data_IF_705031952701
#
_entry.id   IF_705031952701
#
_cell.length_a   1.000
_cell.length_b   1.000
_cell.length_c   1.000
_cell.angle_alpha   90.00
_cell.angle_beta   90.00
_cell.angle_gamma   90.00
#
_symmetry.space_group_name_H-M   'P 1'
#
loop_
_entity.id
_entity.type
_entity.pdbx_description
1 polymer ?
#
# COMPACT_ATOMS: atom_id res chain seq x y z
N UNK A 1 22.69 12.29 11.37
CA UNK A 1 23.17 12.62 12.88
C UNK A 1 21.43 13.55 13.09
N UNK A 2 20.48 12.63 13.72
CA UNK A 2 19.52 13.09 13.88
C UNK A 2 19.69 14.29 14.79
N UNK A 3 20.45 14.50 15.62
CA UNK A 3 20.85 14.90 16.90
C UNK A 3 22.05 16.50 16.65
N UNK A 4 22.30 16.30 15.41
CA UNK A 4 23.10 16.96 14.79
C UNK A 4 22.79 18.73 14.90
N UNK A 5 23.55 19.35 16.45
CA UNK A 5 22.85 20.37 16.97
C UNK A 5 22.21 20.28 18.32
N UNK A 6 21.54 19.33 18.32
CA UNK A 6 21.16 18.97 19.67
C UNK A 6 21.59 18.40 21.09
N UNK A 7 21.37 18.54 21.98
CA UNK A 7 22.18 18.17 23.12
C UNK A 7 22.89 16.55 23.14
N UNK A 8 24.00 16.93 23.79
CA UNK A 8 24.55 15.24 23.67
C UNK A 8 23.47 14.65 24.75
N UNK A 9 23.55 13.69 24.58
CA UNK A 9 23.02 12.55 25.61
C UNK A 9 23.54 11.96 26.42
N UNK A 10 23.32 12.27 27.55
CA UNK A 10 24.42 11.78 28.90
C UNK A 10 23.50 10.83 29.24
N UNK A 11 24.16 9.47 30.18
CA UNK A 11 23.50 8.29 30.46
C UNK A 11 24.29 8.02 32.02
N UNK A 12 23.54 7.73 33.16
CA UNK A 12 23.76 7.26 33.84
C UNK A 12 23.54 5.55 33.78
N UNK A 13 24.37 4.36 34.80
CA UNK A 13 24.08 3.23 34.92
C UNK A 13 23.79 3.06 36.29
N UNK A 14 22.55 2.65 35.84
CA UNK A 14 22.07 2.37 37.53
C UNK A 14 21.27 1.05 37.88
N UNK A 15 21.05 0.26 38.76
CA UNK A 15 20.27 -1.07 39.01
C UNK A 15 18.87 -0.42 39.09
N UNK A 16 17.41 -0.86 38.85
CA UNK A 16 16.47 -0.24 39.05
C UNK A 16 15.90 -1.55 39.02
N UNK A 17 14.82 -1.30 40.11
CA UNK A 17 13.61 -2.62 40.35
C UNK A 17 12.71 -2.54 39.18
N UNK A 18 12.17 -3.66 38.80
CA UNK A 18 11.64 -4.50 37.48
C UNK A 18 10.33 -3.54 37.64
N UNK A 19 9.66 -3.58 38.93
CA UNK A 19 8.28 -3.19 38.32
C UNK A 19 8.31 -1.49 38.91
N UNK A 20 9.55 -0.69 39.16
CA UNK A 20 9.60 0.77 38.99
C UNK A 20 10.20 1.36 37.18
N UNK A 21 10.10 -0.06 36.57
CA UNK A 21 10.02 0.67 34.69
C UNK A 21 8.62 0.71 34.45
N UNK A 22 8.57 1.29 33.40
CA UNK A 22 7.14 1.34 32.78
C UNK A 22 7.46 1.18 31.74
N UNK A 23 6.69 0.29 30.46
CA UNK A 23 6.14 0.50 29.33
C UNK A 23 6.15 1.88 28.62
N UNK A 24 6.28 2.51 27.43
CA UNK A 24 6.49 3.54 26.51
C UNK A 24 5.24 3.14 25.87
N UNK A 25 3.60 3.96 25.88
CA UNK A 25 2.57 4.22 25.27
C UNK A 25 3.42 4.42 23.73
N UNK A 26 4.19 5.36 23.58
CA UNK A 26 4.69 5.82 22.29
C UNK A 26 5.29 4.38 21.22
N UNK A 27 5.70 3.34 21.95
CA UNK A 27 6.24 1.96 21.33
C UNK A 27 4.90 1.27 21.06
N UNK A 28 3.77 1.36 21.04
CA UNK A 28 3.15 0.39 21.03
C UNK A 28 2.61 -0.21 19.43
N UNK A 29 2.86 0.80 18.71
CA UNK A 29 3.04 0.78 17.39
C UNK A 29 4.12 -0.69 16.56
N UNK A 30 5.16 -0.93 17.35
CA UNK A 30 6.24 -1.72 17.55
C UNK A 30 6.17 -2.69 18.42
N UNK A 31 5.04 -2.90 19.05
CA UNK A 31 4.69 -4.03 19.85
C UNK A 31 3.82 -4.86 19.05
N UNK A 32 3.03 -4.54 18.41
CA UNK A 32 2.43 -5.62 17.33
C UNK A 32 3.54 -6.39 16.53
N UNK A 33 4.28 -6.45 16.19
CA UNK A 33 5.22 -6.90 15.73
C UNK A 33 5.65 -8.72 16.13
N UNK A 34 5.85 -8.12 17.76
CA UNK A 34 6.19 -8.96 18.50
C UNK A 34 5.22 -10.36 18.81
N UNK A 35 5.44 -11.24 19.18
CA UNK A 35 4.77 -12.51 19.31
C UNK A 35 5.15 -12.87 20.87
N UNK A 36 3.90 -13.86 21.38
CA UNK A 36 4.64 -14.48 22.86
C UNK A 36 5.03 -14.90 22.71
N UNK A 37 5.37 -16.17 21.54
CA UNK A 37 6.53 -17.41 21.21
C UNK A 37 7.82 -16.59 21.28
N UNK A 38 8.18 -15.31 20.78
CA UNK A 38 9.38 -14.49 20.61
C UNK A 38 9.21 -13.95 22.18
N UNK A 39 9.03 -13.68 22.71
CA UNK A 39 9.28 -13.30 23.90
C UNK A 39 9.64 -14.16 25.07
N UNK A 40 9.15 -15.20 24.80
CA UNK A 40 9.48 -16.47 25.65
C UNK A 40 11.05 -17.41 25.23
N UNK A 41 10.84 -17.14 23.71
CA UNK A 41 12.96 -17.55 23.23
C UNK A 41 13.50 -16.54 23.89
N UNK A 42 13.24 -15.25 23.66
CA UNK A 42 14.44 -14.18 24.44
C UNK A 42 14.60 -14.75 26.10
N UNK A 43 13.61 -14.89 26.29
CA UNK A 43 13.14 -15.06 27.89
C UNK A 43 14.26 -15.96 28.70
N UNK A 44 14.26 -17.33 27.71
CA UNK A 44 14.95 -18.26 27.56
C UNK A 44 16.47 -18.05 27.44
N UNK A 45 16.84 -17.16 26.55
CA UNK A 45 18.34 -16.75 25.64
C UNK A 45 18.61 -15.83 27.34
N UNK A 46 18.19 -14.59 27.49
CA UNK A 46 18.42 -14.08 28.98
C UNK A 46 18.56 -14.78 29.82
N UNK A 47 17.68 -16.52 30.24
CA UNK A 47 18.23 -17.14 31.59
C UNK A 47 19.74 -17.66 31.51
N UNK A 48 20.07 -17.64 29.92
CA UNK A 48 21.25 -18.53 29.64
C UNK A 48 22.30 -18.03 29.77
N UNK A 49 21.87 -17.05 28.83
CA UNK A 49 23.36 -15.93 28.42
C UNK A 49 23.49 -14.97 29.22
N UNK A 50 22.34 -14.51 30.41
CA UNK A 50 22.18 -13.09 31.13
C UNK A 50 22.20 -11.89 29.56
N UNK A 51 21.91 -10.70 30.29
CA UNK A 51 21.43 -9.73 29.47
C UNK A 51 22.39 -8.97 28.87
N UNK A 52 22.82 -9.19 27.77
CA UNK A 52 23.81 -8.87 26.70
C UNK A 52 23.69 -7.13 26.14
N UNK A 53 22.69 -6.96 26.66
CA UNK A 53 22.34 -5.18 26.22
C UNK A 53 21.32 -4.46 26.81
N UNK A 54 22.25 -3.49 28.02
CA UNK A 54 21.66 -2.85 28.98
C UNK A 54 20.25 -1.90 28.31
N UNK A 55 18.88 -2.15 29.06
CA UNK A 55 17.55 -1.41 29.02
C UNK A 55 17.95 0.53 28.81
N UNK A 56 17.54 1.20 27.75
CA UNK A 56 17.53 2.53 28.04
C UNK A 56 16.28 3.01 28.56
N UNK A 57 16.60 3.86 29.63
CA UNK A 57 15.25 4.35 30.14
C UNK A 57 15.43 6.02 30.52
N UNK A 58 14.31 7.00 30.65
CA UNK A 58 14.11 8.04 31.45
C UNK A 58 13.64 8.29 32.51
N UNK A 59 13.50 9.00 33.67
CA UNK A 59 12.86 9.61 34.58
C UNK A 59 12.05 9.79 34.29
N UNK A 60 10.68 9.42 35.02
CA UNK A 60 9.10 10.58 35.10
C UNK A 60 9.15 10.46 36.80
N UNK A 61 8.24 11.15 37.25
CA UNK A 61 7.68 11.61 38.28
C UNK A 61 6.30 11.34 37.92
N UNK A 62 5.89 9.93 38.88
CA UNK A 62 4.54 9.29 39.18
C UNK A 62 4.04 9.30 40.64
N UNK A 63 3.06 10.37 40.74
CA UNK A 63 2.47 10.49 42.95
C UNK A 63 3.92 10.80 43.12
N UNK A 64 4.70 11.68 42.64
CA UNK A 64 5.89 11.23 44.09
C UNK A 64 6.39 10.52 43.92
N UNK A 65 6.68 10.12 43.34
CA UNK A 65 7.45 8.39 43.18
C UNK A 65 8.69 8.41 41.57
N UNK A 66 9.58 8.37 41.54
CA UNK A 66 10.11 8.53 40.35
C UNK A 66 10.04 6.73 39.71
N UNK A 67 9.79 6.68 38.66
CA UNK A 67 9.34 5.53 37.99
C UNK A 67 10.23 5.71 36.40
N UNK A 68 10.85 5.04 35.98
CA UNK A 68 11.53 4.83 34.62
C UNK A 68 10.56 4.14 33.14
N UNK A 69 10.48 4.89 32.46
CA UNK A 69 9.49 5.22 31.08
C UNK A 69 10.73 4.32 29.99
N UNK A 70 10.61 3.33 29.77
CA UNK A 70 11.43 2.70 28.36
C UNK A 70 11.79 3.23 27.16
N UNK A 71 12.83 3.59 27.00
CA UNK A 71 13.26 4.42 25.23
C UNK A 71 13.84 2.91 24.72
N UNK A 72 14.48 1.99 24.75
CA UNK A 72 14.78 0.91 24.34
C UNK A 72 14.67 -0.39 24.81
N UNK A 73 14.38 -1.51 24.28
CA UNK A 73 14.14 -2.62 25.03
C UNK A 73 13.18 -3.61 25.71
N UNK A 74 11.96 -2.84 25.58
CA UNK A 74 11.08 -3.31 25.52
C UNK A 74 10.44 -4.70 25.61
N UNK A 75 11.26 -5.74 24.77
CA UNK A 75 11.17 -7.30 24.39
C UNK A 75 11.91 -7.68 25.82
N UNK A 76 12.80 -7.21 25.93
CA UNK A 76 14.27 -8.05 26.62
C UNK A 76 13.36 -7.39 28.51
N UNK A 77 12.69 -6.21 28.66
CA UNK A 77 11.85 -6.04 29.72
C UNK A 77 10.54 -6.60 29.67
N UNK A 78 10.11 -7.25 29.05
CA UNK A 78 8.77 -8.18 28.88
C UNK A 78 9.18 -9.60 29.15
N UNK A 79 10.94 -9.98 28.51
CA UNK A 79 11.03 -11.51 28.87
C UNK A 79 11.67 -11.43 30.50
N UNK A 80 11.87 -10.27 30.56
CA UNK A 80 12.63 -10.55 32.33
C UNK A 80 11.47 -10.48 33.43
N UNK A 81 10.04 -9.76 32.65
CA UNK A 81 9.32 -9.87 33.59
C UNK A 81 8.83 -11.19 33.49
N UNK A 82 8.27 -11.61 32.50
CA UNK A 82 8.06 -12.94 32.17
C UNK A 82 8.85 -14.40 33.07
N UNK A 83 10.47 -13.82 33.20
CA UNK A 83 11.04 -14.75 33.83
C UNK A 83 10.73 -14.73 35.26
N UNK A 84 10.45 -13.47 36.09
CA UNK A 84 10.39 -12.94 37.40
C UNK A 84 8.88 -13.81 37.99
N UNK A 85 7.99 -13.30 37.09
CA UNK A 85 6.64 -14.06 37.15
C UNK A 85 6.81 -15.95 36.71
N UNK A 86 7.66 -15.99 36.99
CA UNK A 86 7.69 -17.87 36.62
C UNK A 86 9.09 -18.27 37.91
N UNK A 87 9.35 -16.93 39.12
CA UNK A 87 9.57 -17.42 40.17
C UNK A 87 11.22 -17.40 40.17
N UNK A 88 11.59 -16.43 39.01
CA UNK A 88 13.00 -16.25 39.28
C UNK A 88 13.56 -14.80 39.27
N UNK A 89 13.66 -15.05 41.03
CA UNK A 89 13.78 -13.66 41.54
C UNK A 89 15.40 -13.13 41.55
N UNK A 90 16.13 -13.10 40.32
CA UNK A 90 17.48 -12.51 39.73
C UNK A 90 16.85 -11.33 39.17
N UNK A 91 15.90 -11.54 38.17
CA UNK A 91 14.80 -10.65 37.60
C UNK A 91 14.22 -9.32 38.26
N UNK A 92 13.71 -9.43 40.11
CA UNK A 92 13.33 -8.19 40.39
C UNK A 92 13.76 -7.15 40.47
N UNK A 93 15.40 -7.25 40.12
CA UNK A 93 16.24 -5.67 40.31
C UNK A 93 16.64 -5.87 38.63
N UNK A 94 17.17 -4.75 37.31
CA UNK A 94 18.07 -4.56 36.53
C UNK A 94 18.61 -3.88 36.45
N UNK A 95 19.86 -4.88 36.56
CA UNK A 95 21.39 -4.32 36.58
C UNK A 95 21.86 -3.36 35.38
N UNK A 96 22.37 -2.44 35.37
CA UNK A 96 22.88 -1.54 34.63
C UNK A 96 22.09 -0.77 33.40
N UNK A 97 20.89 -0.56 33.88
CA UNK A 97 20.04 0.13 32.95
C UNK A 97 20.78 1.57 32.70
N UNK A 98 20.56 2.00 31.30
CA UNK A 98 20.84 3.30 31.23
C UNK A 98 20.24 4.62 31.12
N UNK A 99 20.33 5.10 32.27
CA UNK A 99 19.20 6.18 32.27
C UNK A 99 19.54 7.74 32.22
N UNK A 100 18.80 7.96 30.75
CA UNK A 100 18.91 8.98 30.89
C UNK A 100 19.16 10.69 31.35
N UNK A 101 20.35 11.26 31.64
CA UNK A 101 20.35 12.61 32.76
C UNK A 101 19.67 13.74 31.75
N UNK A 102 20.09 13.60 30.41
CA UNK A 102 19.58 15.21 29.96
C UNK A 102 18.10 15.25 29.80
N UNK A 103 17.82 16.32 29.99
CA UNK A 103 16.82 16.90 29.96
C UNK A 103 15.71 16.66 28.25
N UNK A 104 15.05 16.51 28.60
CA UNK A 104 14.76 15.78 26.72
C UNK A 104 13.50 16.49 26.75
N UNK A 105 12.42 17.46 25.84
CA UNK A 105 11.17 17.08 25.50
C UNK A 105 10.55 16.16 25.18
N UNK A 106 9.02 15.82 24.98
CA UNK A 106 8.00 14.79 24.82
C UNK A 106 8.94 14.67 23.09
N UNK A 107 8.48 15.33 22.30
CA UNK A 107 8.93 15.16 20.95
C UNK A 107 10.92 14.12 20.96
N UNK A 108 11.62 15.26 21.20
CA UNK A 108 13.32 14.75 21.92
C UNK A 108 13.26 12.98 22.01
N UNK A 109 11.88 12.51 23.18
CA UNK A 109 11.87 11.47 23.28
C UNK A 109 11.40 10.46 22.31
N UNK A 110 10.32 11.01 21.77
CA UNK A 110 9.60 10.31 20.73
C UNK A 110 10.70 9.96 19.52
N UNK A 111 11.38 11.35 19.18
CA UNK A 111 12.29 10.82 17.87
C UNK A 111 13.44 9.85 18.61
N UNK A 112 13.64 10.22 19.36
CA UNK A 112 15.04 8.81 20.15
C UNK A 112 14.15 7.53 20.13
N UNK A 113 13.08 7.45 20.57
CA UNK A 113 12.22 6.29 20.18
C UNK A 113 12.02 5.51 18.51
N UNK A 114 11.60 6.38 18.07
CA UNK A 114 11.88 5.74 15.98
C UNK A 114 13.02 5.85 16.09
N UNK A 115 13.75 6.23 16.06
CA UNK A 115 15.10 6.48 15.54
C UNK A 115 15.69 4.79 16.25
N UNK A 116 15.81 4.66 17.25
CA UNK A 116 15.95 3.20 17.94
C UNK A 116 15.57 2.15 17.52
N UNK A 117 14.27 2.23 17.08
CA UNK A 117 13.48 0.96 16.17
C UNK A 117 13.49 0.79 14.89
N UNK A 118 14.02 2.12 14.26
CA UNK A 118 14.12 1.91 12.87
C UNK A 118 15.57 1.53 12.64
N UNK A 119 16.17 1.94 13.80
CA UNK A 119 17.74 1.46 13.22
C UNK A 119 18.11 -0.17 13.59
N UNK A 120 17.29 -0.75 14.57
CA UNK A 120 17.59 -1.99 14.75
C UNK A 120 16.97 -3.03 14.03
N UNK A 121 15.59 -2.72 13.87
CA UNK A 121 14.82 -3.81 13.02
C UNK A 121 15.27 -4.28 11.60
N UNK A 122 15.87 -3.51 11.25
CA UNK A 122 16.87 -3.69 9.43
C UNK A 122 15.79 -3.25 8.24
N UNK A 123 14.38 -3.23 8.39
CA UNK A 123 13.59 -2.87 7.77
C UNK A 123 12.24 -3.32 8.37
N UNK A 124 11.01 -2.72 8.63
CA UNK A 124 9.89 -3.55 9.14
C UNK A 124 9.76 -4.96 8.15
N UNK A 125 8.75 -5.89 8.89
CA UNK A 125 8.63 -6.76 7.78
C UNK A 125 6.83 -6.60 7.87
N UNK A 126 6.34 -5.73 8.36
CA UNK A 126 5.18 -5.28 8.54
C UNK A 126 4.96 -3.62 7.83
N UNK A 127 4.46 -3.56 6.68
CA UNK A 127 4.22 -2.81 6.03
C UNK A 127 3.33 -1.35 6.71
N UNK A 128 2.41 -1.82 7.15
CA UNK A 128 1.56 -1.09 8.00
C UNK A 128 2.07 -0.68 9.61
N UNK A 129 2.80 -1.24 9.95
CA UNK A 129 3.81 -0.53 11.06
C UNK A 129 5.07 0.62 10.83
N UNK A 130 5.39 0.14 9.37
CA UNK A 130 6.58 1.28 8.93
C UNK A 130 6.02 2.21 8.20
N UNK A 131 4.48 1.94 8.12
CA UNK A 131 3.64 3.60 7.22
C UNK A 131 3.45 3.94 8.21
N UNK A 132 2.90 3.61 9.40
CA UNK A 132 2.11 4.65 10.84
C UNK A 132 3.71 5.84 11.50
N UNK A 133 4.83 4.34 11.71
CA UNK A 133 5.90 4.83 12.03
C UNK A 133 7.02 6.10 11.41
N UNK A 134 6.65 6.18 9.79
CA UNK A 134 7.31 7.13 9.01
C UNK A 134 6.20 8.42 9.30
N UNK A 135 4.82 8.48 9.28
CA UNK A 135 4.13 9.67 9.32
C UNK A 135 4.16 10.15 10.80
N UNK A 136 4.20 8.96 11.97
CA UNK A 136 4.52 9.86 13.36
C UNK A 136 6.05 10.68 13.19
N UNK A 137 7.30 10.02 13.06
CA UNK A 137 8.48 10.37 12.84
C UNK A 137 8.55 12.01 12.02
N UNK A 138 7.86 12.09 11.05
CA UNK A 138 8.22 12.96 9.81
C UNK A 138 7.20 14.09 11.25
N UNK A 139 6.14 13.95 11.66
CA UNK A 139 4.97 14.74 12.28
C UNK A 139 5.98 15.57 13.69
N UNK A 140 7.05 14.40 14.32
CA UNK A 140 7.91 14.44 15.40
C UNK A 140 9.09 15.61 15.01
N UNK A 141 9.58 15.14 13.78
CA UNK A 141 10.14 16.00 13.21
C UNK A 141 10.28 17.52 12.67
N UNK A 142 8.82 17.70 12.49
CA UNK A 142 8.32 18.84 12.01
C UNK A 142 8.17 20.32 13.11
N UNK A 143 8.08 19.73 14.32
CA UNK A 143 7.65 20.42 15.61
C UNK A 143 8.38 20.20 16.14
N UNK A 144 8.18 21.29 17.47
CA UNK A 144 9.33 21.85 17.98
C UNK A 144 10.13 20.51 19.11
N UNK A 145 11.56 20.66 19.26
CA UNK A 145 12.20 21.49 19.17
C UNK A 145 12.84 21.58 17.75
N UNK A 146 12.73 20.42 16.41
CA UNK A 146 13.05 20.37 15.02
C UNK A 146 12.82 21.17 14.08
N UNK A 147 11.87 21.30 14.06
CA UNK A 147 10.81 22.56 13.39
C UNK A 147 11.73 22.23 12.17
N UNK A 148 11.48 21.01 11.65
CA UNK A 148 12.30 20.56 10.38
C UNK A 148 11.13 20.86 9.29
N UNK A 149 11.67 21.22 7.41
CA UNK A 149 10.89 21.32 6.88
C UNK A 149 10.31 19.75 6.47
N UNK A 150 8.86 19.00 5.84
CA UNK A 150 8.82 17.57 5.88
C UNK A 150 9.95 17.37 4.77
N UNK A 151 10.40 17.54 3.82
CA UNK A 151 11.60 17.20 3.10
C UNK A 151 12.69 16.80 3.91
N UNK A 152 12.77 17.49 5.19
CA UNK A 152 14.31 17.93 6.03
C UNK A 152 14.16 16.69 6.26
N UNK A 153 12.43 16.18 7.10
CA UNK A 153 12.42 15.75 7.70
C UNK A 153 12.83 14.10 7.23
N UNK A 154 11.85 14.12 6.22
CA UNK A 154 12.27 12.75 5.59
C UNK A 154 13.38 12.38 5.34
N UNK A 155 14.35 13.48 4.35
CA UNK A 155 15.80 12.98 4.39
C UNK A 155 16.41 12.29 5.51
N UNK A 156 16.28 12.92 6.98
CA UNK A 156 16.94 12.79 8.21
C UNK A 156 16.30 11.10 8.20
N UNK A 157 14.83 10.62 8.34
CA UNK A 157 14.66 9.40 8.27
C UNK A 157 15.29 8.38 7.64
N UNK A 158 15.35 8.57 6.39
CA UNK A 158 16.33 7.88 5.38
C UNK A 158 17.58 7.83 6.17
N UNK A 159 18.11 8.66 6.59
CA UNK A 159 19.82 8.76 6.76
C UNK A 159 20.08 7.30 8.10
N UNK A 160 18.59 7.22 9.05
CA UNK A 160 18.65 6.31 10.56
C UNK A 160 17.96 4.74 9.96
N UNK A 161 17.33 5.01 8.69
CA UNK A 161 16.92 3.83 8.50
C UNK A 161 16.98 3.32 7.26
N UNK A 162 17.01 1.75 7.05
CA UNK A 162 17.20 1.21 5.97
C UNK A 162 16.17 1.39 4.66
N UNK A 163 15.20 1.99 4.98
CA UNK A 163 13.86 2.45 4.01
C UNK A 163 14.45 3.29 2.81
N UNK A 164 13.80 3.01 1.71
CA UNK A 164 14.47 4.26 0.21
C UNK A 164 13.38 5.47 0.68
N UNK A 165 14.15 6.48 0.42
CA UNK A 165 13.66 8.13 0.15
C UNK A 165 12.25 7.74 -0.31
N UNK A 166 12.30 7.21 -1.82
CA UNK A 166 10.41 6.83 -2.23
C UNK A 166 9.93 6.06 -1.65
N UNK A 167 10.31 5.19 -0.91
CA UNK A 167 9.33 4.56 -0.01
C UNK A 167 8.42 5.27 1.71
N UNK A 168 9.24 6.27 1.61
CA UNK A 168 9.65 7.05 3.29
C UNK A 168 8.17 7.96 2.55
N UNK A 169 8.41 8.47 1.48
CA UNK A 169 7.47 9.82 0.92
C UNK A 169 6.11 8.61 0.21
N UNK A 170 5.85 7.74 0.09
CA UNK A 170 5.08 6.73 -0.48
C UNK A 170 4.14 6.69 1.05
N UNK A 171 5.13 6.38 2.40
CA UNK A 171 4.09 6.10 3.40
C UNK A 171 3.52 6.67 4.22
N UNK A 172 4.43 8.10 4.22
CA UNK A 172 4.02 9.63 5.04
C UNK A 172 2.40 10.00 3.58
N UNK A 173 2.83 9.75 2.53
CA UNK A 173 1.64 10.41 1.96
C UNK A 173 0.04 9.59 2.18
N UNK A 174 0.27 8.24 2.03
CA UNK A 174 -0.75 7.60 2.43
C UNK A 174 -1.29 7.49 4.04
N UNK A 175 -0.35 7.56 4.68
CA UNK A 175 -1.09 8.41 5.78
C UNK A 175 -1.88 9.42 6.17
N UNK A 176 -1.14 10.52 5.97
CA UNK A 176 -1.30 11.52 5.87
C UNK A 176 -2.60 12.17 5.01
N UNK A 177 -2.55 11.47 3.61
CA UNK A 177 -3.61 11.63 2.82
C UNK A 177 -5.00 11.23 2.30
N UNK A 178 -5.01 10.03 3.01
CA UNK A 178 -5.87 8.95 2.69
C UNK A 178 -6.95 8.55 3.62
N UNK A 179 -8.14 8.88 3.21
CA UNK A 179 -9.26 8.60 3.86
C UNK A 179 -9.16 7.89 4.76
N UNK A 180 -9.33 7.87 6.52
CA UNK A 180 -9.58 7.18 7.28
C UNK A 180 -9.77 5.58 7.42
N UNK A 181 -11.31 5.56 6.52
CA UNK A 181 -11.49 4.35 6.20
C UNK A 181 -11.07 3.66 5.30
N UNK A 182 -10.24 3.79 4.21
CA UNK A 182 -9.20 3.34 3.24
C UNK A 182 -8.62 3.24 3.99
N UNK A 183 -7.50 3.52 4.43
CA UNK A 183 -6.68 3.03 5.32
C UNK A 183 -6.89 1.60 6.19
N UNK A 184 -7.56 2.30 7.30
CA UNK A 184 -8.89 0.92 7.43
C UNK A 184 -8.36 -0.19 6.65
N UNK A 185 -9.44 -0.34 5.42
CA UNK A 185 -9.50 -1.62 4.68
C UNK A 185 -8.32 -2.12 3.88
N UNK A 186 -7.28 -0.94 4.05
CA UNK A 186 -5.79 -1.15 3.95
C UNK A 186 -5.04 -2.09 4.70
N UNK A 187 -5.23 -1.65 6.17
CA UNK A 187 -4.62 -2.52 7.03
C UNK A 187 -5.28 -3.94 7.43
N UNK A 188 -6.30 -3.91 7.27
CA UNK A 188 -6.94 -5.49 6.96
C UNK A 188 -6.96 -5.87 5.90
N UNK A 189 -5.57 -5.73 4.86
CA UNK A 189 -5.51 -6.51 3.48
C UNK A 189 -6.61 -6.61 2.54
N UNK A 190 -7.88 -5.67 2.32
CA UNK A 190 -8.56 -5.46 1.32
C UNK A 190 -8.60 -4.64 0.44
N UNK A 191 -8.17 -4.01 0.88
CA UNK A 191 -7.32 -3.22 -0.45
C UNK A 191 -5.35 -2.79 -0.20
N UNK A 192 -4.91 -3.14 -2.15
CA UNK A 192 -4.01 -2.90 -2.06
C UNK A 192 -3.24 -1.58 -1.87
N UNK A 193 -1.89 -1.45 -1.25
CA UNK A 193 -0.96 -0.06 -1.24
C UNK A 193 -1.14 0.62 -2.81
N UNK A 194 -1.41 -0.17 -3.81
CA UNK A 194 -1.51 0.54 -5.32
C UNK A 194 -2.54 0.95 -5.84
N UNK A 195 -3.49 0.62 -4.97
CA UNK A 195 -5.19 0.82 -5.15
C UNK A 195 -5.03 2.53 -3.96
N UNK A 196 -4.65 2.34 -3.15
CA UNK A 196 -4.51 3.45 -2.01
C UNK A 196 -3.47 4.58 -2.20
N UNK A 197 -2.37 4.24 -3.39
CA UNK A 197 -1.63 5.36 -3.54
C UNK A 197 -2.45 6.41 -4.69
N UNK A 198 -3.53 5.60 -5.88
CA UNK A 198 -3.88 5.92 -7.07
C UNK A 198 -5.19 7.08 -5.86
N UNK A 199 -5.42 6.54 -4.99
CA UNK A 199 -6.80 7.56 -4.25
C UNK A 199 -6.12 8.89 -3.66
N UNK A 200 -5.17 8.43 -3.02
CA UNK A 200 -4.37 9.69 -2.66
C UNK A 200 -4.25 11.23 -3.53
N UNK A 201 -4.45 11.10 -4.87
CA UNK A 201 -4.76 12.19 -5.38
C UNK A 201 -6.02 12.72 -5.58
N UNK A 202 -7.31 12.20 -5.02
CA UNK A 202 -8.81 12.63 -5.18
C UNK A 202 -8.68 13.29 -4.34
N UNK A 203 -10.47 14.12 -4.11
CA UNK A 203 -10.42 15.02 -3.35
C UNK A 203 -10.96 13.92 -2.20
N UNK A 204 -11.00 14.64 -0.95
CA UNK A 204 -11.23 14.26 0.25
C UNK A 204 -12.55 13.45 0.39
N UNK A 205 -13.62 14.48 -0.56
CA UNK A 205 -14.84 13.61 -0.71
C UNK A 205 -15.45 12.41 -1.54
N UNK A 206 -14.40 12.60 -2.42
CA UNK A 206 -14.35 11.08 -3.34
C UNK A 206 -13.54 9.93 -3.09
N UNK A 207 -12.52 10.64 -2.12
CA UNK A 207 -12.39 8.97 -1.25
C UNK A 207 -13.24 8.79 -0.13
N UNK A 208 -13.93 9.22 0.17
CA UNK A 208 -15.03 9.25 1.06
C UNK A 208 -15.95 8.20 0.43
N UNK A 209 -16.86 8.98 -0.58
CA UNK A 209 -17.68 7.64 -1.66
C UNK A 209 -16.57 6.62 -1.88
N UNK A 210 -15.80 6.67 -2.39
CA UNK A 210 -14.85 5.47 -2.35
C UNK A 210 -14.88 4.19 -1.32
N UNK A 211 -14.61 4.70 -0.24
CA UNK A 211 -14.68 4.08 1.21
C UNK A 211 -15.81 3.53 1.27
N UNK A 212 -16.90 3.89 1.05
CA UNK A 212 -18.46 3.63 0.91
C UNK A 212 -18.75 2.49 0.51
N UNK A 213 -18.11 2.81 -1.05
CA UNK A 213 -18.73 1.56 -1.43
C UNK A 213 -17.65 0.11 -0.96
N UNK A 214 -16.40 0.23 -0.97
CA UNK A 214 -15.89 -0.59 -0.57
C UNK A 214 -16.24 -1.01 0.96
N UNK A 215 -16.41 -0.42 1.74
CA UNK A 215 -17.36 -0.86 3.03
C UNK A 215 -18.42 -2.12 2.64
N UNK A 216 -19.57 -1.39 1.79
CA UNK A 216 -20.91 -1.72 1.76
C UNK A 216 -20.45 -3.41 0.83
N UNK A 217 -19.40 -3.49 0.06
CA UNK A 217 -18.55 -4.72 -0.85
C UNK A 217 -18.23 -5.66 0.26
N UNK A 218 -17.32 -5.12 1.18
CA UNK A 218 -16.76 -5.81 2.36
C UNK A 218 -17.85 -6.41 3.37
N UNK A 219 -19.02 -5.77 3.59
CA UNK A 219 -19.99 -6.02 4.01
C UNK A 219 -21.11 -7.28 3.57
N UNK A 220 -20.90 -7.97 2.42
CA UNK A 220 -20.94 -8.52 2.26
C UNK A 220 -20.96 -10.30 2.43
N UNK A 221 -21.61 -10.78 3.20
CA UNK A 221 -21.20 -12.09 4.11
C UNK A 221 -22.03 -13.28 3.05
N UNK A 222 -20.85 -13.96 3.09
CA UNK A 222 -21.35 -15.79 2.23
C UNK A 222 -20.38 -16.41 2.87
N UNK A 223 -20.22 -16.10 4.28
CA UNK A 223 -19.89 -17.11 5.11
C UNK A 223 -20.96 -18.70 5.17
N UNK A 224 -22.46 -18.14 5.01
CA UNK A 224 -23.11 -19.37 5.69
C UNK A 224 -23.72 -19.65 4.21
N UNK A 225 -22.72 -19.75 3.03
CA UNK A 225 -23.02 -20.49 1.97
C UNK A 225 -22.49 -21.57 1.59
N UNK A 226 -22.95 -22.95 1.05
CA UNK A 226 -21.98 -23.90 0.83
C UNK A 226 -20.58 -23.57 -0.27
N UNK A 227 -20.24 -24.70 -0.29
CA UNK A 227 -18.47 -24.09 -0.67
C UNK A 227 -18.38 -23.50 -1.89
N UNK A 228 -19.31 -24.53 -3.16
CA UNK A 228 -19.40 -23.76 -4.52
C UNK A 228 -19.73 -22.75 -4.76
N UNK A 229 -21.24 -22.21 -4.06
CA UNK A 229 -22.02 -21.05 -4.09
C UNK A 229 -21.34 -20.19 -3.53
N UNK A 230 -20.46 -20.00 -2.25
CA UNK A 230 -19.66 -19.49 -1.68
C UNK A 230 -18.09 -18.67 -2.54
N UNK A 231 -17.78 -19.97 -3.40
CA UNK A 231 -16.68 -19.66 -4.18
C UNK A 231 -17.09 -18.97 -5.58
N UNK A 232 -17.98 -19.13 -6.28
CA UNK A 232 -18.71 -18.39 -7.31
C UNK A 232 -18.94 -17.02 -6.50
N UNK A 233 -19.91 -16.96 -5.81
CA UNK A 233 -20.12 -15.40 -5.02
C UNK A 233 -19.03 -14.45 -4.47
N UNK A 234 -17.98 -15.16 -3.99
CA UNK A 234 -16.24 -14.07 -3.55
C UNK A 234 -16.11 -13.86 -5.15
N UNK A 235 -15.83 -14.69 -6.19
CA UNK A 235 -15.49 -14.32 -7.26
C UNK A 235 -16.24 -13.11 -8.55
N UNK A 236 -17.47 -12.99 -7.54
CA UNK A 236 -18.21 -12.38 -8.05
C UNK A 236 -18.09 -10.55 -7.67
N UNK A 237 -17.74 -11.08 -6.08
CA UNK A 237 -17.29 -9.75 -5.18
C UNK A 237 -16.12 -8.84 -6.10
N UNK A 238 -15.25 -10.19 -6.34
CA UNK A 238 -13.79 -9.49 -6.44
C UNK A 238 -14.49 -8.89 -7.95
N UNK A 239 -15.12 -9.83 -9.19
CA UNK A 239 -15.35 -8.27 -10.44
C UNK A 239 -15.88 -7.13 -10.16
N UNK A 240 -16.65 -7.44 -9.00
CA UNK A 240 -17.07 -5.82 -8.64
C UNK A 240 -15.86 -4.83 -8.52
N UNK A 241 -15.37 -5.30 -7.26
CA UNK A 241 -13.95 -4.63 -7.08
C UNK A 241 -13.44 -4.25 -8.07
N UNK A 242 -12.92 -4.79 -8.60
CA UNK A 242 -12.24 -4.79 -10.03
C UNK A 242 -12.56 -4.17 -11.33
N UNK A 243 -13.91 -3.92 -11.62
CA UNK A 243 -14.49 -3.09 -12.27
C UNK A 243 -14.55 -1.74 -12.11
N UNK A 244 -14.96 -1.44 -10.16
CA UNK A 244 -15.01 -0.18 -9.63
C UNK A 244 -13.37 -0.08 -9.78
N UNK A 245 -12.32 0.07 -9.29
CA UNK A 245 -10.77 0.15 -9.68
C UNK A 245 -10.71 0.72 -11.03
N UNK A 246 -11.55 -0.17 -12.05
CA UNK A 246 -10.54 0.32 -13.43
C UNK A 246 -11.46 1.63 -13.98
N UNK A 247 -13.25 1.57 -13.11
CA UNK A 247 -14.01 3.04 -13.23
C UNK A 247 -13.21 4.36 -12.83
N UNK A 248 -12.49 3.62 -11.38
CA UNK A 248 -12.31 5.39 -11.07
C UNK A 248 -11.08 5.22 -11.89
N UNK A 249 -10.12 5.03 -12.12
CA UNK A 249 -8.84 5.11 -12.64
C UNK A 249 -8.89 5.50 -14.31
N UNK A 250 -10.14 4.83 -14.63
CA UNK A 250 -9.83 5.73 -16.07
C UNK A 250 -10.99 7.18 -15.58
N UNK A 251 -11.75 7.46 -15.04
CA UNK A 251 -11.99 8.79 -14.66
C UNK A 251 -10.48 9.86 -14.05
N UNK A 252 -9.95 8.84 -13.18
CA UNK A 252 -8.64 9.84 -12.88
C UNK A 252 -7.99 10.30 -14.09
N UNK A 253 -7.78 10.03 -15.20
CA UNK A 253 -7.09 9.76 -16.38
C UNK A 253 -7.92 10.92 -17.02
N UNK A 254 -9.21 11.11 -17.14
CA UNK A 254 -9.79 12.00 -17.95
C UNK A 254 -8.82 13.78 -17.42
N UNK A 255 -8.97 14.06 -18.29
CA UNK A 255 -8.10 15.66 -18.15
C UNK A 255 -9.48 17.01 -17.99
N UNK A 256 -10.16 16.64 -18.66
CA UNK A 256 -11.57 17.88 -18.71
C UNK A 256 -12.43 17.65 -17.10
N UNK A 257 -12.51 18.64 -16.29
CA UNK A 257 -12.93 18.19 -14.70
C UNK A 257 -14.19 17.91 -14.63
N UNK A 258 -15.03 18.37 -16.05
CA UNK A 258 -16.70 18.52 -16.01
C UNK A 258 -17.10 16.74 -16.21
N UNK A 259 -15.99 16.06 -17.14
CA UNK A 259 -16.16 14.63 -17.90
C UNK A 259 -15.64 13.75 -16.43
N UNK A 260 -14.84 14.20 -15.71
CA UNK A 260 -14.16 13.24 -15.05
C UNK A 260 -15.15 13.31 -13.48
N UNK A 261 -15.87 14.59 -12.89
CA UNK A 261 -16.35 14.28 -12.23
C UNK A 261 -17.90 13.41 -12.93
N UNK A 262 -18.54 13.53 -13.86
CA UNK A 262 -19.45 12.76 -14.41
C UNK A 262 -19.18 11.21 -14.30
N UNK A 263 -17.57 10.75 -14.60
CA UNK A 263 -17.72 9.69 -14.79
C UNK A 263 -17.04 8.95 -13.47
N UNK A 264 -17.19 9.83 -12.46
CA UNK A 264 -16.70 9.55 -10.94
C UNK A 264 -18.07 9.15 -10.29
N UNK A 265 -19.09 10.48 -10.72
CA UNK A 265 -20.72 9.57 -10.60
C UNK A 265 -21.11 8.66 -11.09
N UNK A 266 -21.00 8.25 -12.06
CA UNK A 266 -21.44 7.09 -12.93
C UNK A 266 -20.65 5.73 -12.19
N UNK A 267 -19.32 5.95 -11.93
CA UNK A 267 -18.75 4.74 -11.19
C UNK A 267 -19.17 3.97 -9.99
N UNK A 268 -19.35 5.27 -9.06
CA UNK A 268 -19.62 4.76 -7.71
C UNK A 268 -21.50 4.59 -7.81
N UNK A 269 -22.27 5.01 -8.61
CA UNK A 269 -23.68 4.74 -8.95
C UNK A 269 -23.75 3.22 -9.39
N UNK A 270 -22.89 2.58 -10.51
CA UNK A 270 -22.25 1.36 -10.89
C UNK A 270 -22.04 0.65 -10.06
N UNK A 271 -21.41 0.60 -9.04
CA UNK A 271 -20.43 0.08 -8.15
C UNK A 271 -22.06 -0.24 -7.33
N UNK A 272 -22.68 0.41 -6.62
CA UNK A 272 -23.81 0.81 -5.60
C UNK A 272 -24.65 -0.18 -6.17
N UNK A 273 -25.09 -0.33 -7.50
CA UNK A 273 -26.12 -1.08 -8.17
C UNK A 273 -25.69 -2.66 -8.06
N UNK A 274 -24.13 -2.94 -8.30
CA UNK A 274 -23.80 -3.92 -8.47
C UNK A 274 -23.90 -4.75 -7.49
N UNK A 275 -23.01 -3.99 -5.90
CA UNK A 275 -23.31 -4.29 -4.89
C UNK A 275 -24.78 -4.56 -4.17
N UNK A 276 -26.07 -3.94 -4.56
CA UNK A 276 -27.37 -3.96 -4.33
C UNK A 276 -27.58 -5.50 -5.12
N UNK A 277 -27.49 -5.46 -6.12
CA UNK A 277 -27.67 -6.80 -6.54
C UNK A 277 -26.90 -8.36 -5.91
N UNK A 278 -25.51 -7.85 -5.86
CA UNK A 278 -24.87 -9.48 -4.88
C UNK A 278 -25.38 -9.40 -3.44
N UNK A 279 -25.78 -8.65 -2.66
CA UNK A 279 -26.31 -8.25 -2.02
C UNK A 279 -27.65 -9.39 -1.84
N UNK A 280 -28.76 -8.92 -2.61
CA UNK A 280 -29.90 -9.83 -3.21
C UNK A 280 -29.61 -11.07 -3.41
N UNK A 281 -28.90 -11.44 -4.60
CA UNK A 281 -28.53 -12.76 -4.61
C UNK A 281 -27.82 -13.70 -3.60
N UNK A 282 -27.04 -12.94 -2.68
CA UNK A 282 -26.52 -13.65 -1.11
C UNK A 282 -27.56 -13.67 -0.45
N UNK A 283 -28.76 -12.79 -0.48
CA UNK A 283 -30.12 -13.28 0.81
C UNK A 283 -31.06 -13.97 0.10
N UNK A 284 -31.41 -14.47 -1.37
CA UNK A 284 -32.13 -15.12 -1.92
C UNK A 284 -31.70 -16.26 -1.83
N UNK A 285 -30.27 -16.45 -2.08
CA UNK A 285 -29.42 -17.74 -1.95
C UNK A 285 -29.65 -18.47 0.06
N UNK A 286 -29.61 -17.57 0.96
CA UNK A 286 -29.54 -17.95 2.45
C UNK A 286 -30.95 -18.28 2.37
N UNK A 287 -32.18 -17.28 1.55
CA UNK A 287 -33.63 -17.97 2.02
C UNK A 287 -33.93 -19.44 1.37
N UNK A 288 -33.23 -19.48 -0.29
CA UNK A 288 -33.45 -20.81 -0.50
C UNK A 288 -33.28 -22.18 0.15
N UNK A 289 -31.11 -22.05 1.29
CA UNK A 289 -30.75 -22.93 1.87
C UNK A 289 -31.80 -23.07 2.98
N UNK A 290 -32.31 -21.94 4.05
CA UNK A 290 -33.43 -21.69 4.71
C UNK A 290 -34.68 -22.71 5.24
N UNK A 291 -34.76 -22.63 3.69
CA UNK A 291 -36.56 -23.30 3.29
C UNK A 291 -36.46 -24.78 2.92
N UNK A 292 -34.69 -25.38 2.71
CA UNK A 292 -34.20 -26.44 1.86
C UNK A 292 -34.89 -26.79 0.53
N UNK A 293 -34.88 -25.92 0.06
CA UNK A 293 -35.22 -25.47 -1.51
C UNK A 293 -33.84 -25.88 -2.13
N UNK A 294 -33.20 -26.31 -2.42
CA UNK A 294 -31.80 -27.17 -2.99
C UNK A 294 -31.97 -26.63 -4.64
N UNK A 295 -33.38 -26.87 -5.20
CA UNK A 295 -33.09 -26.87 -6.42
C UNK A 295 -32.73 -24.83 -7.05
N UNK A 296 -33.55 -24.15 -6.22
CA UNK A 296 -33.50 -22.63 -6.47
C UNK A 296 -32.28 -22.35 -5.86
N UNK A 297 -31.64 -23.26 -5.11
CA UNK A 297 -30.65 -23.27 -4.46
C UNK A 297 -29.30 -22.72 -5.80
N UNK A 298 -29.08 -24.58 -6.33
CA UNK A 298 -28.48 -24.28 -7.14
C UNK A 298 -29.06 -23.48 -8.73
N UNK A 299 -29.86 -23.03 -8.85
CA UNK A 299 -30.35 -22.01 -9.93
C UNK A 299 -29.48 -20.80 -9.90
N UNK A 300 -29.64 -20.11 -8.75
CA UNK A 300 -28.66 -18.95 -7.84
C UNK A 300 -27.53 -19.18 -8.49
N UNK A 301 -26.78 -20.25 -8.30
CA UNK A 301 -25.95 -20.68 -8.15
C UNK A 301 -25.10 -20.55 -9.81
N UNK A 302 -25.52 -20.99 -10.70
CA UNK A 302 -25.77 -21.31 -12.17
C UNK A 302 -25.64 -20.19 -12.42
N UNK A 303 -26.95 -19.18 -12.37
CA UNK A 303 -26.83 -18.03 -12.55
C UNK A 303 -26.07 -16.69 -12.58
N UNK A 304 -25.27 -16.86 -11.52
CA UNK A 304 -23.87 -16.00 -10.94
C UNK A 304 -22.90 -16.84 -12.29
N UNK A 305 -22.69 -17.97 -12.20
CA UNK A 305 -21.84 -19.00 -13.52
C UNK A 305 -22.04 -18.44 -14.52
N UNK A 306 -22.92 -18.16 -15.51
CA UNK A 306 -23.50 -17.42 -16.80
C UNK A 306 -23.37 -16.27 -16.75
N UNK A 307 -23.67 -15.80 -15.93
CA UNK A 307 -23.34 -13.70 -16.00
C UNK A 307 -21.76 -13.65 -15.98
N UNK A 308 -21.00 -14.75 -14.90
CA UNK A 308 -19.05 -14.61 -15.11
C UNK A 308 -18.89 -14.73 -16.26
N UNK A 309 -19.23 -15.81 -17.29
CA UNK A 309 -19.04 -16.26 -18.39
C UNK A 309 -19.16 -14.82 -19.26
N UNK A 310 -20.67 -14.57 -19.30
CA UNK A 310 -21.35 -13.40 -20.49
C UNK A 310 -19.95 -12.39 -20.06
N UNK A 311 -19.35 -11.82 -19.02
CA UNK A 311 -19.02 -10.71 -18.64
C UNK A 311 -17.50 -11.41 -19.36
N UNK A 312 -16.69 -12.32 -19.13
CA UNK A 312 -15.82 -12.93 -19.35
C UNK A 312 -15.60 -12.92 -21.09
N UNK A 313 -16.48 -13.03 -21.91
CA UNK A 313 -16.96 -13.58 -23.71
C UNK A 313 -16.40 -11.93 -23.58
N UNK A 314 -17.59 -11.14 -23.50
CA UNK A 314 -17.44 -9.51 -23.62
C UNK A 314 -16.21 -8.75 -23.09
N UNK A 315 -15.53 -8.92 -22.29
CA UNK A 315 -14.04 -8.56 -21.76
C UNK A 315 -12.90 -8.16 -22.79
N UNK A 316 -12.75 -9.86 -23.30
CA UNK A 316 -12.24 -10.47 -24.24
C UNK A 316 -12.50 -9.65 -26.09
N UNK A 317 -13.87 -9.66 -26.21
CA UNK A 317 -13.79 -8.86 -27.09
C UNK A 317 -13.51 -7.32 -27.61
N UNK A 318 -13.90 -6.54 -25.86
CA UNK A 318 -13.53 -5.39 -25.46
C UNK A 318 -11.96 -5.25 -26.18
N UNK A 319 -10.89 -6.20 -25.34
CA UNK A 319 -9.60 -6.43 -24.92
C UNK A 319 -9.13 -6.30 -26.65
N UNK A 320 -9.70 -7.41 -27.21
CA UNK A 320 -9.09 -7.26 -28.77
C UNK A 320 -9.63 -6.12 -29.46
N UNK A 321 -10.37 -5.81 -29.48
CA UNK A 321 -10.79 -4.07 -29.91
C UNK A 321 -9.92 -2.72 -29.67
N UNK A 322 -9.47 -3.03 -28.01
CA UNK A 322 -8.91 -2.19 -27.70
C UNK A 322 -7.45 -2.28 -28.25
N UNK A 323 -6.68 -3.39 -28.67
CA UNK A 323 -5.19 -4.04 -28.65
C UNK A 323 -5.55 -3.56 -30.13
N UNK A 324 -6.45 -3.71 -31.39
CA UNK A 324 -6.27 -3.72 -32.78
C UNK A 324 -6.34 -1.81 -32.87
N UNK A 325 -6.79 -1.32 -32.04
CA UNK A 325 -7.12 -0.02 -32.16
C UNK A 325 -5.55 0.84 -31.79
N UNK A 326 -5.21 0.50 -30.59
CA UNK A 326 -4.03 0.58 -29.72
C UNK A 326 -2.44 -0.05 -30.81
N UNK A 327 -2.92 -1.11 -30.86
CA UNK A 327 -1.40 -1.24 -32.48
C UNK A 327 -1.03 -0.08 -33.42
N UNK A 328 -2.55 -0.03 -34.10
CA UNK A 328 -2.04 0.87 -35.54
C UNK A 328 -2.04 2.26 -34.52
N UNK A 329 -2.81 2.87 -33.53
CA UNK A 329 -2.40 4.69 -33.29
C UNK A 329 -0.86 4.31 -32.49
N UNK A 330 -0.65 3.61 -31.91
CA UNK A 330 0.56 3.58 -31.00
C UNK A 330 2.19 2.45 -31.14
N UNK A 331 2.08 2.21 -32.66
CA UNK A 331 2.50 1.46 -33.08
C UNK A 331 2.80 1.97 -34.77
N UNK A 332 1.88 1.60 -35.34
CA UNK A 332 2.00 2.19 -36.69
C UNK A 332 2.20 3.82 -37.24
N UNK A 333 1.37 4.19 -36.62
CA UNK A 333 0.92 5.61 -36.76
C UNK A 333 2.57 6.60 -36.23
N UNK A 334 3.21 6.18 -35.41
CA UNK A 334 4.21 6.92 -35.09
C UNK A 334 5.31 6.69 -35.80
N UNK A 335 5.42 5.43 -36.15
CA UNK A 335 6.44 5.08 -37.34
C UNK A 335 6.04 5.38 -39.00
N UNK A 336 4.71 5.56 -39.15
CA UNK A 336 4.78 6.08 -40.77
C UNK A 336 5.14 7.89 -40.69
N UNK A 337 4.72 8.47 -39.13
CA UNK A 337 4.89 9.37 -39.25
C UNK A 337 6.39 9.96 -38.85
N UNK A 338 6.81 9.03 -38.62
CA UNK A 338 8.37 9.38 -38.74
C UNK A 338 9.21 9.16 -39.38
N UNK A 339 9.20 8.21 -40.37
CA UNK A 339 9.29 7.57 -42.15
C UNK A 339 9.00 8.90 -43.08
N UNK A 340 7.83 9.71 -42.87
CA UNK A 340 7.19 10.91 -43.46
C UNK A 340 7.93 12.13 -43.46
N UNK A 341 8.42 12.57 -42.27
CA UNK A 341 8.96 13.15 -41.28
C UNK A 341 10.66 13.31 -42.10
N UNK A 342 11.40 12.12 -42.12
CA UNK A 342 12.37 12.08 -42.67
C UNK A 342 12.53 12.14 -44.34
N UNK A 343 11.45 11.45 -44.98
CA UNK A 343 11.58 11.56 -46.51
C UNK A 343 11.21 12.87 -47.16
N UNK A 344 10.20 13.69 -46.41
CA UNK A 344 9.92 15.04 -46.32
C UNK A 344 11.74 16.08 -46.35
N UNK A 345 12.39 15.83 -45.42
CA UNK A 345 13.55 16.52 -45.43
C UNK A 345 14.72 16.87 -46.52
N UNK A 346 15.09 18.14 -46.79
CA UNK A 346 15.79 18.32 -47.29
C UNK A 346 17.08 17.73 -48.09
N UNK A 347 17.66 17.18 -47.12
CA UNK A 347 18.71 16.40 -46.83
C UNK A 347 18.51 15.04 -47.06
N UNK A 348 17.60 13.88 -47.00
CA UNK A 348 16.97 13.09 -48.05
C UNK A 348 16.54 13.47 -49.56
N UNK A 349 16.24 14.25 -49.69
CA UNK A 349 16.10 15.01 -50.93
C UNK A 349 17.12 15.00 -52.01
N UNK A 350 18.17 15.44 -51.43
CA UNK A 350 19.63 16.11 -51.72
C UNK A 350 19.88 14.80 -51.69
N UNK A 351 20.16 13.79 -51.21
CA UNK A 351 20.29 12.34 -51.11
C UNK A 351 20.41 11.38 -52.23
N UNK A 352 19.52 11.36 -52.19
CA UNK A 352 17.76 10.84 -53.45
C UNK A 352 18.25 11.09 -54.40
N UNK A 353 18.90 12.56 -54.53
CA UNK A 353 19.11 12.88 -56.39
C UNK A 353 20.88 12.13 -56.23
N UNK A 354 21.36 12.30 -55.67
CA UNK A 354 22.94 11.62 -55.57
C UNK A 354 22.87 10.31 -55.35
N UNK A 355 21.87 9.34 -55.19
CA UNK A 355 22.09 8.19 -55.26
C UNK A 355 22.37 7.60 -56.58
N UNK A 356 22.96 6.19 -56.95
CA UNK A 356 23.19 5.54 -58.18
C UNK A 356 21.39 4.80 -58.07
N UNK A 357 21.66 4.67 -59.72
CA UNK A 357 20.02 3.81 -60.49
C UNK A 357 19.78 2.77 -59.37
N UNK A 358 20.70 1.53 -59.43
CA UNK A 358 20.35 0.21 -58.57
C UNK A 358 19.86 0.70 -57.57
N UNK A 359 20.55 2.15 -56.69
CA UNK A 359 19.67 1.87 -55.27
C UNK A 359 18.67 2.55 -55.62
N UNK A 360 18.16 3.40 -56.11
CA UNK A 360 17.05 3.82 -56.32
C UNK A 360 15.95 2.82 -57.08
N UNK A 361 16.13 1.95 -57.76
CA UNK A 361 15.21 0.96 -58.26
C UNK A 361 15.32 0.13 -57.15
N UNK A 362 16.16 -0.35 -56.00
CA UNK A 362 15.98 -1.08 -54.79
C UNK A 362 14.63 -0.25 -53.39
N UNK A 363 15.49 0.79 -53.37
CA UNK A 363 14.63 1.77 -52.58
C UNK A 363 12.65 1.69 -53.16
N UNK A 364 12.93 2.23 -54.42
CA UNK A 364 11.00 1.87 -54.47
C UNK A 364 11.04 0.39 -55.03
N UNK A 365 11.36 -0.79 -55.14
CA UNK A 365 11.24 -1.65 -54.87
C UNK A 365 10.50 -2.08 -53.38
N UNK A 366 11.77 -1.62 -52.45
CA UNK A 366 11.04 -1.70 -50.89
C UNK A 366 9.81 -1.08 -50.60
N UNK A 367 9.88 0.75 -50.54
CA UNK A 367 8.27 0.91 -51.13
C UNK A 367 7.15 0.55 -51.31
N UNK A 368 7.38 -0.19 -52.69
CA UNK A 368 6.07 -0.76 -53.26
C UNK A 368 5.37 -1.96 -52.68
N UNK A 369 6.63 -2.76 -51.46
CA UNK A 369 5.87 -4.35 -50.87
C UNK A 369 5.37 -3.60 -49.63
N UNK A 370 5.65 -2.39 -49.20
CA UNK A 370 5.42 -1.41 -47.88
C UNK A 370 3.89 -1.24 -48.11
N UNK A 371 3.69 -0.91 -49.34
CA UNK A 371 2.39 0.07 -49.72
C UNK A 371 1.41 -1.33 -50.19
N UNK A 372 1.90 -2.45 -50.75
CA UNK A 372 0.80 -3.55 -50.76
C UNK A 372 0.42 -4.18 -49.80
N UNK A 373 1.65 -4.38 -48.70
CA UNK A 373 1.10 -4.85 -47.29
C UNK A 373 0.09 -3.65 -46.28
N UNK A 374 0.61 -2.53 -46.77
CA UNK A 374 -0.38 -1.53 -46.13
C UNK A 374 -2.22 -1.73 -46.63
N UNK A 375 -1.50 -1.58 -47.91
CA UNK A 375 -3.38 -1.89 -48.49
C UNK A 375 -3.88 -3.49 -48.09
N UNK A 376 -3.11 -4.22 -47.65
CA UNK A 376 -3.70 -5.55 -47.55
C UNK A 376 -4.11 -5.45 -46.26
N UNK A 377 -3.78 -5.01 -45.03
CA UNK A 377 -3.90 -4.40 -43.82
C UNK A 377 -5.16 -3.45 -43.57
N UNK A 378 -4.93 -2.59 -44.45
CA UNK A 378 -6.05 -2.06 -44.79
C UNK A 378 -7.43 -2.74 -45.24
N UNK A 379 -7.21 -3.86 -46.29
CA UNK A 379 -8.82 -4.52 -47.02
C UNK A 379 -9.31 -5.11 -46.06
N UNK A 380 -8.72 -5.76 -44.67
CA UNK A 380 -8.60 -6.50 -43.87
C UNK A 380 -9.29 -5.89 -42.59
N UNK A 381 -9.07 -4.70 -42.18
CA UNK A 381 -9.99 -3.83 -41.55
C UNK A 381 -11.50 -3.25 -42.17
N UNK A 382 -11.36 -3.25 -43.38
CA UNK A 382 -12.64 -2.78 -44.16
C UNK A 382 -13.33 -4.04 -43.84
N UNK A 383 -12.73 -4.94 -44.45
CA UNK A 383 -13.75 -6.27 -44.40
C UNK A 383 -13.84 -6.98 -42.97
N UNK A 384 -13.78 -6.47 -42.11
CA UNK A 384 -14.18 -6.74 -40.63
C UNK A 384 -15.03 -5.25 -40.31
N UNK A 385 -15.79 -5.01 -40.96
CA UNK A 385 -16.77 -3.73 -40.75
C UNK A 385 -18.12 -4.68 -41.05
#
# INVERSE_FOLDING_TARGET
DLTAGHKSIEYEARDIALYDIRVNADNEIFRQADTQEDIVQLAEDIQRNGLMHNLVVFPQEENGKTVYVLLSGERRYRAMEYLEKRGDATWNTIKNCNVITTSLSENEKKVLLYSANLQVRGGFADEQIRRKAVAEFVVCLQNEPFNMTEKDAKKAIKEVSATTAKQIDRDFRIEEKLDKELLRLLDNKFLTRMECESYITLEPEEQHKIAQCYLLLSAVDVSNCDTDARERLLQECNSVHYDFIRAIDRARKTNEPDERDERLETAFAECENAIRLLQNRVGEYRDAVSRHDTEKAEEIAKDVAKDQEAKRVEKKEQKSESESATFVEKTIQPVANKIFKKMSSTSYKRGVRKMSQERRDNDVAILNELIEQAQSLRDLIEAAK
#
